data_IF_962837817515
#
_entry.id   IF_962837817515
#
_cell.length_a   1.000
_cell.length_b   1.000
_cell.length_c   1.000
_cell.angle_alpha   90.00
_cell.angle_beta   90.00
_cell.angle_gamma   90.00
#
_symmetry.space_group_name_H-M   'P 1'
#
loop_
_entity.id
_entity.type
_entity.pdbx_description
1 polymer ?
#
# COMPACT_ATOMS: atom_id res chain seq x y z
N UNK A 1 -10.37 -8.17 69.07
CA UNK A 1 -9.76 -8.61 68.06
C UNK A 1 -8.68 -8.32 67.44
N UNK A 2 -7.32 -9.12 67.67
CA UNK A 2 -6.68 -8.61 67.05
C UNK A 2 -6.25 -8.75 65.36
N UNK A 3 -5.65 -7.95 64.70
CA UNK A 3 -5.71 -7.83 63.53
C UNK A 3 -5.04 -9.69 62.56
N UNK A 4 -3.89 -10.04 63.89
CA UNK A 4 -3.36 -11.45 63.31
C UNK A 4 -4.51 -12.04 63.46
N UNK A 5 -5.71 -12.39 64.22
CA UNK A 5 -7.07 -13.43 64.34
C UNK A 5 -6.61 -13.80 62.91
N UNK A 6 -7.55 -12.91 61.71
CA UNK A 6 -8.31 -12.87 60.55
C UNK A 6 -7.46 -13.83 59.36
N UNK A 7 -5.81 -13.64 59.62
CA UNK A 7 -4.78 -14.38 59.42
C UNK A 7 -4.71 -15.73 59.37
N UNK A 8 -4.59 -16.34 60.47
CA UNK A 8 -4.39 -17.70 61.55
C UNK A 8 -6.04 -18.40 61.40
N UNK A 9 -7.14 -17.72 60.94
CA UNK A 9 -8.38 -18.29 60.90
C UNK A 9 -8.52 -18.66 59.68
N UNK A 10 -8.36 -17.84 58.34
CA UNK A 10 -8.35 -18.18 57.08
C UNK A 10 -6.87 -19.50 56.82
N UNK A 11 -5.64 -19.34 57.41
CA UNK A 11 -4.40 -20.06 56.58
C UNK A 11 -4.07 -21.12 57.66
N UNK A 12 -5.12 -21.30 58.95
CA UNK A 12 -4.73 -21.80 60.14
C UNK A 12 -3.21 -21.59 60.90
N UNK A 13 -2.99 -21.86 62.00
CA UNK A 13 -1.87 -21.50 62.89
C UNK A 13 -0.87 -22.02 62.55
N UNK A 14 0.42 -20.79 61.75
CA UNK A 14 1.68 -21.23 61.76
C UNK A 14 2.55 -22.20 62.54
N UNK A 15 3.53 -23.31 62.15
CA UNK A 15 3.68 -24.67 63.41
C UNK A 15 5.17 -24.13 63.79
N UNK A 16 5.85 -23.95 64.93
CA UNK A 16 7.34 -23.82 64.80
C UNK A 16 8.49 -24.49 63.79
N UNK A 17 9.07 -23.84 63.25
CA UNK A 17 10.47 -24.00 61.79
C UNK A 17 9.61 -24.79 60.57
N UNK A 18 8.28 -23.69 60.51
CA UNK A 18 8.11 -23.80 59.09
C UNK A 18 7.20 -23.05 58.39
N UNK A 19 8.78 -21.75 57.77
CA UNK A 19 8.51 -20.46 57.35
C UNK A 19 7.76 -20.74 55.79
N UNK A 20 6.41 -20.02 55.99
CA UNK A 20 6.03 -19.47 55.10
C UNK A 20 6.99 -18.37 53.60
N UNK A 21 7.83 -19.05 52.85
CA UNK A 21 8.45 -18.50 51.59
C UNK A 21 7.31 -17.96 50.79
N UNK A 22 7.42 -16.91 50.67
CA UNK A 22 7.10 -16.11 49.99
C UNK A 22 7.61 -16.59 48.11
N UNK A 23 6.91 -17.49 48.22
CA UNK A 23 7.49 -18.33 46.47
C UNK A 23 7.13 -17.43 44.87
N UNK A 24 7.80 -17.15 44.47
CA UNK A 24 8.22 -16.74 43.37
C UNK A 24 7.65 -18.42 42.64
N UNK A 25 5.95 -18.21 42.07
CA UNK A 25 5.59 -19.45 41.31
C UNK A 25 6.41 -19.17 40.34
N UNK A 26 5.92 -20.72 39.17
CA UNK A 26 6.77 -20.57 37.96
C UNK A 26 6.44 -19.00 37.37
N UNK A 27 8.01 -18.32 37.24
CA UNK A 27 8.45 -17.07 36.90
C UNK A 27 7.25 -16.92 35.57
N UNK A 28 6.43 -15.85 36.18
CA UNK A 28 5.30 -15.38 34.44
C UNK A 28 5.96 -16.30 33.38
N UNK A 29 7.47 -15.20 32.99
CA UNK A 29 7.93 -15.88 31.62
C UNK A 29 8.43 -17.06 31.33
N UNK A 30 7.78 -18.13 32.10
CA UNK A 30 7.85 -19.59 31.54
C UNK A 30 6.37 -19.92 31.48
N UNK A 31 5.48 -19.57 31.71
CA UNK A 31 4.18 -19.48 31.26
C UNK A 31 3.85 -18.60 30.10
N UNK A 32 4.66 -17.56 29.72
CA UNK A 32 4.90 -16.43 28.78
C UNK A 32 6.15 -16.06 28.42
N UNK A 33 6.73 -17.36 27.74
CA UNK A 33 8.31 -17.27 27.25
C UNK A 33 7.82 -16.22 26.20
N UNK A 34 8.82 -15.61 25.72
CA UNK A 34 9.04 -14.85 24.73
C UNK A 34 8.32 -15.37 23.76
N UNK A 35 6.70 -14.77 23.41
CA UNK A 35 5.98 -15.78 22.76
C UNK A 35 5.93 -15.77 21.36
N UNK A 36 5.89 -17.20 21.13
CA UNK A 36 6.73 -18.03 19.55
C UNK A 36 5.28 -17.13 18.62
N UNK A 37 4.67 -16.46 18.66
CA UNK A 37 3.62 -15.33 18.01
C UNK A 37 5.25 -14.68 17.20
N UNK A 38 5.81 -15.71 16.28
CA UNK A 38 6.43 -15.40 15.10
C UNK A 38 6.36 -16.85 14.25
N UNK A 39 5.65 -17.82 14.45
CA UNK A 39 5.68 -19.20 13.83
C UNK A 39 4.00 -19.41 12.91
N UNK A 40 3.38 -17.90 12.87
CA UNK A 40 2.48 -17.88 11.58
C UNK A 40 2.86 -17.20 10.83
N UNK A 41 4.30 -16.72 10.53
CA UNK A 41 4.64 -16.17 9.37
C UNK A 41 5.29 -16.56 7.97
N UNK A 42 5.39 -17.89 8.02
CA UNK A 42 5.93 -18.63 6.85
C UNK A 42 5.25 -18.66 5.76
N UNK A 43 3.97 -18.92 6.02
CA UNK A 43 2.92 -19.00 4.92
C UNK A 43 2.54 -17.71 4.07
N UNK A 44 2.23 -16.19 5.50
CA UNK A 44 2.66 -14.81 5.26
C UNK A 44 3.94 -14.22 4.45
N UNK A 45 4.39 -14.75 4.90
CA UNK A 45 5.95 -14.26 3.91
C UNK A 45 5.89 -14.73 2.87
N UNK A 46 5.81 -15.75 2.13
CA UNK A 46 5.67 -16.56 0.69
C UNK A 46 4.17 -15.52 0.05
N UNK A 47 3.32 -15.69 0.92
CA UNK A 47 1.82 -14.97 -0.25
C UNK A 47 2.52 -13.65 -0.15
N UNK A 48 3.03 -12.69 0.92
CA UNK A 48 3.61 -11.57 0.71
C UNK A 48 4.66 -10.86 -0.03
N UNK A 49 5.26 -11.97 -0.48
CA UNK A 49 6.67 -12.40 -2.03
C UNK A 49 6.07 -12.53 -2.94
N UNK A 50 4.90 -13.41 -2.55
CA UNK A 50 4.07 -13.56 -3.94
C UNK A 50 3.67 -12.28 -5.02
N UNK A 51 2.48 -11.96 -3.88
CA UNK A 51 1.66 -10.45 -4.09
C UNK A 51 2.83 -9.35 -4.65
N UNK A 52 3.73 -9.50 -4.00
CA UNK A 52 4.92 -8.19 -4.75
C UNK A 52 5.55 -8.69 -5.78
N UNK A 53 5.90 -10.22 -6.40
CA UNK A 53 6.26 -10.05 -7.62
C UNK A 53 5.57 -10.05 -8.42
N UNK A 54 4.08 -10.51 -8.27
CA UNK A 54 2.95 -9.76 -9.22
C UNK A 54 2.57 -8.71 -9.27
N UNK A 55 2.28 -7.79 -8.20
CA UNK A 55 2.10 -6.30 -8.55
C UNK A 55 3.48 -5.84 -9.27
N UNK A 56 5.01 -6.27 -8.97
CA UNK A 56 6.16 -5.74 -9.90
C UNK A 56 5.62 -5.70 -11.95
N UNK A 57 5.48 -7.15 -11.93
CA UNK A 57 4.67 -7.85 -13.15
C UNK A 57 3.88 -6.66 -13.84
N UNK A 58 2.55 -6.64 -13.08
CA UNK A 58 1.67 -5.52 -13.05
C UNK A 58 2.14 -4.33 -13.51
N UNK A 59 3.02 -3.61 -12.62
CA UNK A 59 3.04 -2.36 -12.83
C UNK A 59 4.81 -2.12 -14.09
N UNK A 60 5.12 -3.42 -14.43
CA UNK A 60 5.72 -3.43 -15.95
C UNK A 60 4.90 -3.31 -16.89
N UNK A 61 3.97 -4.22 -16.93
CA UNK A 61 3.30 -4.03 -17.92
C UNK A 61 2.15 -3.00 -18.47
N UNK A 62 2.00 -2.38 -17.22
CA UNK A 62 0.99 -0.77 -16.93
C UNK A 62 1.76 -0.01 -17.38
N UNK A 63 3.27 0.06 -17.26
CA UNK A 63 4.39 1.29 -17.68
C UNK A 63 4.19 1.24 -19.24
N UNK A 64 4.53 -0.24 -19.39
CA UNK A 64 4.67 -0.19 -21.22
C UNK A 64 3.00 0.08 -21.81
N UNK A 65 2.38 -0.30 -21.16
CA UNK A 65 0.84 0.14 -22.35
C UNK A 65 0.83 1.63 -21.87
N UNK A 66 0.99 2.26 -20.91
CA UNK A 66 1.22 3.65 -20.98
C UNK A 66 2.19 4.40 -21.80
N UNK A 67 3.23 3.70 -22.02
CA UNK A 67 4.22 4.18 -23.29
C UNK A 67 3.45 3.91 -24.40
N UNK A 68 3.20 3.02 -24.21
CA UNK A 68 2.32 2.72 -25.80
C UNK A 68 1.19 3.67 -26.45
N UNK A 69 0.35 4.01 -25.33
CA UNK A 69 -0.48 5.03 -25.12
C UNK A 69 0.12 6.54 -25.48
N UNK A 70 0.91 6.62 -25.56
CA UNK A 70 1.38 8.09 -24.90
C UNK A 70 2.24 8.00 -26.74
N UNK A 71 3.25 7.20 -26.91
CA UNK A 71 3.55 7.04 -28.33
C UNK A 71 2.44 7.39 -29.69
N UNK A 72 1.24 6.52 -29.35
CA UNK A 72 0.47 6.79 -30.35
C UNK A 72 -0.44 8.28 -30.32
N UNK A 73 -1.07 8.70 -29.00
CA UNK A 73 -1.30 9.87 -29.09
C UNK A 73 -0.24 11.12 -29.42
N UNK A 74 1.07 10.42 -29.23
CA UNK A 74 1.81 11.85 -30.19
C UNK A 74 2.05 11.45 -31.94
N UNK A 75 1.92 10.27 -32.56
CA UNK A 75 1.70 9.98 -32.99
C UNK A 75 0.58 11.11 -34.11
N UNK A 76 -0.82 10.44 -33.31
CA UNK A 76 -2.06 11.23 -33.43
C UNK A 76 -2.01 12.83 -33.34
N UNK A 77 -1.17 13.23 -32.91
CA UNK A 77 -0.66 15.11 -32.75
C UNK A 77 0.00 15.08 -33.69
N UNK A 78 0.75 14.45 -34.32
CA UNK A 78 1.27 14.78 -35.90
C UNK A 78 0.47 14.70 -36.78
N UNK A 79 -0.24 13.86 -37.45
CA UNK A 79 -1.48 13.51 -37.64
C UNK A 79 -2.45 14.60 -38.00
N UNK A 80 -2.76 15.10 -36.70
CA UNK A 80 -3.69 15.94 -36.48
C UNK A 80 -2.77 17.33 -37.13
N UNK A 81 -1.88 18.06 -37.08
CA UNK A 81 -1.11 19.44 -37.30
C UNK A 81 -1.25 18.89 -38.92
N UNK A 82 -0.40 17.82 -39.56
CA UNK A 82 0.16 17.46 -41.13
C UNK A 82 -1.62 17.68 -41.86
N UNK A 83 -2.58 17.86 -40.95
CA UNK A 83 -3.80 17.51 -41.28
C UNK A 83 -4.27 18.91 -41.42
N UNK A 84 -4.51 19.99 -40.50
CA UNK A 84 -4.44 21.59 -40.50
C UNK A 84 -3.32 22.14 -41.33
N UNK A 85 -2.40 21.87 -41.34
CA UNK A 85 -1.66 22.71 -42.50
C UNK A 85 -2.45 22.55 -43.55
N UNK A 86 -2.59 21.07 -44.52
CA UNK A 86 -3.17 20.50 -45.88
C UNK A 86 -4.24 21.52 -46.13
N UNK A 87 -5.30 21.51 -45.03
CA UNK A 87 -6.27 22.29 -44.66
C UNK A 87 -5.96 23.94 -44.98
N UNK A 88 -5.10 24.54 -43.95
CA UNK A 88 -4.87 25.67 -44.32
C UNK A 88 -4.16 26.27 -45.98
N UNK A 89 -3.28 25.23 -46.76
CA UNK A 89 -3.11 25.06 -47.82
C UNK A 89 -4.36 25.02 -48.81
N UNK A 90 -5.27 24.56 -48.61
CA UNK A 90 -6.58 24.30 -49.30
C UNK A 90 -6.63 25.69 -50.15
N UNK A 91 -7.47 26.29 -48.53
CA UNK A 91 -8.10 27.27 -48.50
C UNK A 91 -7.38 28.76 -48.72
N UNK A 92 -5.82 28.88 -48.80
CA UNK A 92 -5.16 29.69 -49.09
C UNK A 92 -5.51 29.46 -50.73
N UNK A 93 -5.58 28.62 -51.61
CA UNK A 93 -5.16 28.40 -52.83
C UNK A 93 -6.56 28.71 -53.28
N UNK A 94 -7.55 28.52 -52.59
CA UNK A 94 -8.99 29.13 -53.08
C UNK A 94 -9.70 30.70 -53.20
N UNK A 95 -8.53 31.40 -52.15
CA UNK A 95 -8.87 32.49 -51.73
C UNK A 95 -9.50 32.88 -50.59
N UNK A 96 -9.94 32.09 -50.17
CA UNK A 96 -10.94 31.78 -48.86
C UNK A 96 -10.40 31.64 -47.87
N UNK A 97 -10.33 32.89 -46.59
CA UNK A 97 -9.99 32.53 -45.59
C UNK A 97 -10.65 31.38 -44.96
N UNK A 98 -10.10 30.76 -43.60
CA UNK A 98 -10.36 30.03 -42.77
C UNK A 98 -11.91 30.66 -41.52
N UNK A 99 -12.79 30.01 -41.73
CA UNK A 99 -13.51 30.21 -40.86
C UNK A 99 -12.87 30.66 -38.96
N UNK A 100 -13.24 32.05 -38.56
CA UNK A 100 -12.77 32.27 -36.88
C UNK A 100 -12.98 31.25 -36.06
N UNK A 101 -13.84 30.48 -36.10
CA UNK A 101 -14.14 29.34 -34.86
C UNK A 101 -13.22 28.29 -34.97
N UNK A 102 -13.09 27.90 -36.37
CA UNK A 102 -11.95 26.58 -37.00
C UNK A 102 -10.93 26.95 -36.65
N UNK A 103 -10.40 28.36 -36.72
CA UNK A 103 -9.12 28.48 -36.73
C UNK A 103 -8.70 29.12 -34.84
N UNK A 104 -9.61 29.10 -34.31
CA UNK A 104 -9.59 28.88 -33.20
C UNK A 104 -9.38 27.80 -32.22
N UNK A 105 -10.37 26.32 -32.76
CA UNK A 105 -10.01 25.17 -32.58
C UNK A 105 -8.59 24.48 -32.69
N UNK A 106 -7.75 25.01 -33.76
CA UNK A 106 -6.64 24.87 -34.08
C UNK A 106 -5.31 25.07 -33.20
N UNK A 107 -5.81 26.51 -32.44
CA UNK A 107 -4.59 27.07 -31.79
C UNK A 107 -4.68 26.49 -30.22
N UNK A 108 -5.02 26.15 -30.20
CA UNK A 108 -5.83 25.25 -28.30
C UNK A 108 -4.91 24.40 -27.89
N UNK A 109 -3.70 23.76 -28.96
CA UNK A 109 -3.09 22.55 -28.88
C UNK A 109 -1.15 22.95 -28.60
N UNK A 110 -1.01 24.36 -27.82
CA UNK A 110 0.39 24.23 -27.42
C UNK A 110 1.14 23.44 -26.56
#
# INVERSE_FOLDING_TARGET
MSQNDFIARIFGKEKPGRVRGVGFGPTPSQLFGPNSHALGNGVQLEETQRKLLELQEELEGEKLKRKAMEDDAAANKKKMKAMESALIYLFQRQGEELPLDIAAGMSFVE
#
